data_IF_498863470421
#
_entry.id   IF_498863470421
#
_cell.length_a   1.000
_cell.length_b   1.000
_cell.length_c   1.000
_cell.angle_alpha   90.00
_cell.angle_beta   90.00
_cell.angle_gamma   90.00
#
_symmetry.space_group_name_H-M   'P 1'
#
loop_
_entity.id
_entity.type
_entity.pdbx_description
1 polymer ?
#
# COMPACT_ATOMS: atom_id res chain seq x y z
N UNK A 1 41.98 -17.80 30.83
CA UNK A 1 41.69 -18.64 30.47
C UNK A 1 40.88 -18.26 29.24
N UNK A 2 41.18 -19.10 28.00
CA UNK A 2 40.70 -18.97 26.55
C UNK A 2 39.58 -18.64 26.98
N UNK A 3 38.52 -18.92 27.55
CA UNK A 3 37.15 -18.25 27.81
C UNK A 3 36.10 -17.43 27.86
N UNK A 4 37.13 -16.49 28.41
CA UNK A 4 36.70 -14.98 28.66
C UNK A 4 37.10 -14.47 27.56
N UNK A 5 37.71 -14.11 26.21
CA UNK A 5 37.41 -13.34 25.02
C UNK A 5 36.74 -13.62 24.49
N UNK A 6 36.37 -14.77 24.43
CA UNK A 6 34.81 -15.62 23.74
C UNK A 6 33.75 -14.95 24.35
N UNK A 7 33.34 -14.75 25.48
CA UNK A 7 32.58 -14.34 26.31
C UNK A 7 32.59 -12.75 26.07
N UNK A 8 33.42 -12.22 26.08
CA UNK A 8 33.19 -10.83 25.74
C UNK A 8 33.05 -10.83 24.46
N UNK A 9 33.25 -11.42 23.11
CA UNK A 9 33.18 -11.33 21.85
C UNK A 9 31.59 -11.55 21.68
N UNK A 10 30.63 -12.72 22.65
CA UNK A 10 29.48 -12.75 22.51
C UNK A 10 28.65 -11.88 23.33
N UNK A 11 29.47 -11.28 24.17
CA UNK A 11 28.49 -9.96 25.43
C UNK A 11 28.56 -8.40 23.97
N UNK A 12 29.56 -8.19 23.31
CA UNK A 12 29.39 -7.26 22.27
C UNK A 12 28.58 -7.63 21.44
N UNK A 13 28.58 -8.90 20.54
CA UNK A 13 27.63 -9.26 19.80
C UNK A 13 26.07 -8.83 20.35
N UNK A 14 25.75 -9.55 21.28
CA UNK A 14 24.42 -9.54 21.88
C UNK A 14 24.19 -7.52 22.25
N UNK A 15 24.80 -6.98 22.64
CA UNK A 15 24.86 -5.14 22.61
C UNK A 15 24.80 -4.65 20.87
N UNK A 16 25.28 -5.36 20.09
CA UNK A 16 24.82 -5.07 19.04
C UNK A 16 23.31 -4.85 18.15
N UNK A 17 22.59 -5.87 18.65
CA UNK A 17 21.27 -6.40 18.75
C UNK A 17 20.16 -5.35 18.99
N UNK A 18 21.01 -4.20 20.13
CA UNK A 18 20.00 -3.81 20.83
C UNK A 18 19.50 -2.25 20.53
N UNK A 19 19.52 -1.61 19.22
CA UNK A 19 19.20 -0.70 18.48
C UNK A 19 17.74 -0.70 18.62
N UNK A 20 17.55 0.41 19.09
CA UNK A 20 15.75 0.37 19.11
C UNK A 20 15.22 0.67 17.70
N UNK A 21 14.08 0.01 17.56
CA UNK A 21 13.82 -0.13 16.04
C UNK A 21 13.50 0.82 15.43
N UNK A 22 12.94 2.40 16.24
CA UNK A 22 12.90 3.73 16.02
C UNK A 22 13.63 4.57 15.51
N UNK A 23 15.20 4.33 15.40
CA UNK A 23 16.42 4.66 15.14
C UNK A 23 16.90 4.21 13.72
N UNK A 24 15.77 3.56 13.26
CA UNK A 24 16.62 3.28 11.82
C UNK A 24 16.88 3.72 10.86
N UNK A 25 17.88 4.36 10.25
CA UNK A 25 17.69 5.42 8.92
C UNK A 25 16.83 5.38 8.09
N UNK A 26 16.23 4.36 7.85
CA UNK A 26 14.79 3.90 6.38
C UNK A 26 14.00 4.81 7.03
N UNK A 27 13.77 5.07 8.11
CA UNK A 27 12.22 5.58 9.07
C UNK A 27 12.97 7.03 9.11
N UNK A 28 13.70 7.79 8.81
CA UNK A 28 14.34 9.27 9.20
C UNK A 28 14.10 9.59 7.66
N UNK A 29 14.59 8.49 6.60
CA UNK A 29 14.47 9.61 5.07
C UNK A 29 13.44 8.77 4.78
N UNK A 30 12.02 8.36 4.90
CA UNK A 30 11.09 7.90 4.04
C UNK A 30 10.10 9.05 3.87
N UNK A 31 10.00 10.13 4.71
CA UNK A 31 9.30 10.89 3.58
C UNK A 31 9.68 12.00 2.76
N UNK A 32 11.14 11.90 2.56
CA UNK A 32 12.53 12.17 0.83
C UNK A 32 12.10 11.59 0.55
N UNK A 33 11.98 9.74 0.64
CA UNK A 33 12.01 9.05 -0.47
C UNK A 33 10.13 8.43 -1.40
N UNK A 34 9.94 8.97 0.05
CA UNK A 34 8.03 9.27 -0.56
C UNK A 34 7.77 9.38 -1.87
N UNK A 35 8.32 10.82 -2.46
CA UNK A 35 8.13 11.42 -3.73
C UNK A 35 8.39 10.56 -4.65
N UNK A 36 9.64 9.68 -4.91
CA UNK A 36 10.06 9.12 -5.89
C UNK A 36 9.57 7.52 -5.69
N UNK A 37 9.06 7.06 -4.45
CA UNK A 37 8.37 5.82 -4.55
C UNK A 37 6.48 5.71 -4.91
N UNK A 38 6.12 6.88 -4.91
CA UNK A 38 4.66 7.30 -5.42
C UNK A 38 4.87 7.71 -7.38
N UNK A 39 5.89 8.00 -7.65
CA UNK A 39 6.63 8.41 -8.97
C UNK A 39 6.34 7.23 -9.29
N UNK A 40 7.33 6.33 -8.97
CA UNK A 40 7.82 5.28 -9.63
C UNK A 40 6.45 4.23 -10.32
N UNK A 41 5.14 4.26 -8.81
CA UNK A 41 3.97 3.64 -9.06
C UNK A 41 3.30 4.23 -10.42
N UNK A 42 3.44 5.54 -10.08
CA UNK A 42 2.56 6.72 -11.36
C UNK A 42 3.55 6.07 -12.68
N UNK A 43 4.64 5.90 -12.59
CA UNK A 43 4.91 5.61 -14.41
C UNK A 43 4.91 4.46 -14.27
N UNK A 44 4.82 3.01 -13.36
CA UNK A 44 4.70 2.17 -13.54
C UNK A 44 3.09 1.48 -14.13
N UNK A 45 2.40 2.50 -13.81
CA UNK A 45 0.51 2.36 -13.92
C UNK A 45 0.57 2.68 -15.12
N UNK A 46 0.96 3.71 -15.53
CA UNK A 46 0.56 4.56 -16.86
C UNK A 46 1.15 3.43 -18.39
N UNK A 47 1.71 2.75 -18.26
CA UNK A 47 2.06 1.45 -19.37
C UNK A 47 1.01 0.50 -19.31
N UNK A 48 -0.15 0.79 -18.45
CA UNK A 48 -1.48 -0.60 -18.49
C UNK A 48 -2.65 0.32 -18.27
N UNK A 49 -2.27 1.63 -17.96
CA UNK A 49 -3.80 2.43 -17.38
C UNK A 49 -4.85 2.30 -18.62
N UNK A 50 -4.81 2.77 -19.99
CA UNK A 50 -5.61 2.86 -20.95
C UNK A 50 -6.08 1.52 -21.00
N UNK A 51 -5.31 0.36 -21.08
CA UNK A 51 -5.89 -0.50 -21.69
C UNK A 51 -7.05 -1.17 -20.04
N UNK A 52 -7.15 -0.62 -18.80
CA UNK A 52 -7.88 -1.16 -18.23
C UNK A 52 -9.01 0.25 -17.86
N UNK A 53 -9.10 0.86 -18.21
CA UNK A 53 -9.90 1.83 -17.88
C UNK A 53 -10.67 1.90 -19.32
N UNK A 54 -9.97 1.59 -20.75
CA UNK A 54 -11.08 1.49 -22.12
C UNK A 54 -11.38 0.10 -21.66
N UNK A 55 -11.52 -0.92 -20.57
CA UNK A 55 -12.01 -1.94 -20.36
C UNK A 55 -13.53 -1.74 -19.54
N UNK A 56 -13.32 -0.99 -18.71
CA UNK A 56 -14.33 -0.58 -17.90
C UNK A 56 -15.75 -0.10 -18.03
N UNK A 57 -16.69 -0.67 -18.43
CA UNK A 57 -17.87 -0.61 -18.98
C UNK A 57 -19.10 0.45 -18.39
N UNK A 58 -18.65 0.99 -17.06
CA UNK A 58 -19.12 1.42 -16.59
C UNK A 58 -18.55 3.00 -15.65
N UNK A 59 -18.54 3.80 -16.81
CA UNK A 59 -17.65 4.91 -15.99
C UNK A 59 -18.37 5.88 -15.30
N UNK A 60 -19.96 5.90 -14.96
CA UNK A 60 -20.35 6.68 -14.30
C UNK A 60 -20.21 6.46 -12.63
N UNK A 61 -19.68 5.22 -12.35
CA UNK A 61 -19.56 4.84 -11.13
C UNK A 61 -17.63 4.56 -10.44
N UNK A 62 -17.65 5.44 -9.40
CA UNK A 62 -16.16 5.63 -9.14
C UNK A 62 -16.29 4.46 -7.79
N UNK A 63 -15.45 3.90 -7.87
CA UNK A 63 -15.38 2.39 -6.69
C UNK A 63 -14.96 3.07 -5.70
N UNK A 64 -13.15 3.50 -5.72
CA UNK A 64 -12.61 4.52 -4.62
C UNK A 64 -13.11 5.88 -4.62
N UNK A 65 -14.62 5.98 -3.50
CA UNK A 65 -15.63 6.55 -2.83
C UNK A 65 -14.75 7.75 -2.05
N UNK A 66 -15.36 9.18 -2.38
CA UNK A 66 -14.87 10.63 -1.58
C UNK A 66 -14.87 9.87 0.07
N UNK A 67 -16.15 9.14 0.60
CA UNK A 67 -16.50 8.47 1.76
C UNK A 67 -14.97 7.84 2.01
N UNK A 68 -14.43 7.08 1.48
CA UNK A 68 -13.00 6.58 1.78
C UNK A 68 -12.41 7.59 2.48
N UNK A 69 -11.67 8.43 1.38
CA UNK A 69 -10.89 10.13 1.44
C UNK A 69 -10.74 10.23 2.94
N UNK A 70 -12.21 10.86 3.05
CA UNK A 70 -12.76 11.66 4.31
C UNK A 70 -12.77 10.51 5.58
N UNK A 71 -12.62 9.15 5.48
CA UNK A 71 -11.97 8.34 6.71
C UNK A 71 -10.47 8.61 7.42
N UNK A 72 -9.98 8.78 6.06
CA UNK A 72 -8.64 8.96 6.34
C UNK A 72 -8.07 10.43 6.64
N UNK A 73 -8.95 11.26 7.24
CA UNK A 73 -8.65 12.56 8.35
C UNK A 73 -9.09 12.39 9.37
N UNK A 74 -10.37 11.20 9.67
CA UNK A 74 -10.44 10.60 11.40
C UNK A 74 -9.41 9.64 11.92
N UNK A 75 -9.74 8.93 13.15
CA UNK A 75 -9.25 8.16 13.54
C UNK A 75 -9.38 6.71 12.67
N UNK A 76 -10.10 6.31 11.78
CA UNK A 76 -10.49 5.47 11.54
C UNK A 76 -9.08 5.30 9.98
N UNK A 77 -8.63 6.07 9.68
CA UNK A 77 -7.65 6.83 8.72
C UNK A 77 -6.76 5.42 8.54
N UNK A 78 -5.90 5.22 9.86
CA UNK A 78 -5.03 4.51 9.57
C UNK A 78 -5.48 2.89 8.99
N UNK A 79 -6.56 2.66 9.73
CA UNK A 79 -7.32 0.90 9.50
C UNK A 79 -8.01 1.41 7.86
N UNK A 80 -8.51 2.11 7.87
CA UNK A 80 -9.01 2.85 6.06
C UNK A 80 -7.96 2.22 4.75
N UNK A 81 -6.91 3.32 5.17
CA UNK A 81 -5.78 3.05 4.26
C UNK A 81 -5.29 1.60 4.31
N UNK A 82 -5.10 0.60 5.73
CA UNK A 82 -4.34 -0.51 5.26
C UNK A 82 -5.57 -1.17 4.98
N UNK A 83 -6.79 -1.24 5.28
CA UNK A 83 -7.92 -1.74 4.08
C UNK A 83 -7.70 -1.77 2.64
N UNK A 84 -7.77 -0.67 2.56
CA UNK A 84 -7.28 -0.06 1.06
C UNK A 84 -5.95 -0.96 0.10
N UNK A 85 -4.68 -0.78 1.08
CA UNK A 85 -3.63 -1.32 0.28
C UNK A 85 -3.61 -3.23 0.28
N UNK A 86 -4.55 -3.25 1.39
CA UNK A 86 -5.27 -4.90 1.34
C UNK A 86 -5.67 -5.62 0.41
N UNK A 87 -6.68 -5.08 0.06
CA UNK A 87 -7.44 -4.79 -0.98
C UNK A 87 -6.94 -4.85 -2.29
N UNK A 88 -6.26 -4.00 -2.50
CA UNK A 88 -5.68 -3.90 -3.96
C UNK A 88 -4.53 -4.72 -4.24
N UNK A 89 -3.92 -5.20 -3.24
CA UNK A 89 -2.79 -6.06 -3.01
C UNK A 89 -3.33 -7.55 -3.19
N UNK A 90 -4.25 -8.18 -2.09
CA UNK A 90 -5.11 -9.29 -1.96
C UNK A 90 -5.92 -9.70 -2.95
N UNK A 91 -6.62 -8.87 -3.63
CA UNK A 91 -7.74 -9.35 -4.48
C UNK A 91 -7.26 -8.68 -6.03
N UNK A 92 -7.32 -7.26 -6.02
CA UNK A 92 -7.12 -6.35 -7.27
C UNK A 92 -6.69 -6.85 -8.45
N UNK A 93 -5.12 -6.74 -7.83
CA UNK A 93 -3.90 -7.05 -8.50
C UNK A 93 -3.97 -8.98 -8.69
N UNK A 94 -4.28 -9.66 -8.02
CA UNK A 94 -3.98 -11.04 -8.39
C UNK A 94 -5.22 -11.69 -9.47
N UNK A 95 -6.23 -10.53 -9.55
CA UNK A 95 -7.30 -10.97 -10.18
C UNK A 95 -7.31 -10.44 -11.58
N UNK A 96 -6.20 -9.42 -11.90
CA UNK A 96 -5.91 -8.85 -13.05
C UNK A 96 -4.76 -9.57 -12.80
N UNK A 97 -4.18 -9.48 -12.87
CA UNK A 97 -3.20 -11.22 -13.40
C UNK A 97 -3.75 -12.06 -13.87
N UNK A 98 -4.76 -12.75 -13.59
CA UNK A 98 -5.50 -14.08 -13.96
C UNK A 98 -6.15 -13.47 -15.24
N UNK A 99 -6.98 -12.73 -15.25
CA UNK A 99 -7.65 -12.15 -16.29
C UNK A 99 -6.95 -11.39 -17.70
N UNK A 100 -6.35 -11.22 -17.05
CA UNK A 100 -5.21 -9.98 -18.39
C UNK A 100 -3.79 -10.23 -18.30
N UNK A 101 -3.53 -11.67 -19.11
CA UNK A 101 -2.17 -11.91 -18.93
C UNK A 101 -1.51 -11.70 -19.69
N UNK A 102 -1.62 -10.68 -20.38
CA UNK A 102 -0.72 -9.80 -21.77
C UNK A 102 -0.11 -8.65 -20.63
N UNK A 103 -0.68 -8.75 -19.58
CA UNK A 103 -0.24 -7.16 -18.81
C UNK A 103 0.28 -7.86 -16.83
N UNK A 104 0.12 -9.33 -17.09
CA UNK A 104 0.92 -9.42 -15.67
C UNK A 104 2.41 -9.46 -15.48
N UNK A 105 3.33 -8.76 -16.05
CA UNK A 105 4.49 -8.26 -15.68
C UNK A 105 4.33 -6.76 -15.17
N UNK A 106 3.60 -6.04 -16.04
CA UNK A 106 3.19 -4.85 -15.32
C UNK A 106 1.93 -4.88 -14.06
N UNK A 107 1.53 -5.55 -14.09
CA UNK A 107 0.89 -5.60 -12.60
C UNK A 107 1.49 -6.25 -11.65
N UNK A 108 2.63 -7.15 -11.87
CA UNK A 108 3.26 -8.01 -11.00
C UNK A 108 4.87 -6.79 -10.25
N UNK A 109 4.65 -5.90 -11.11
CA UNK A 109 5.39 -4.77 -10.53
C UNK A 109 4.81 -3.46 -9.74
N UNK A 110 3.69 -3.34 -10.08
CA UNK A 110 2.91 -2.89 -9.09
C UNK A 110 3.12 -3.30 -8.13
N UNK A 111 2.12 -4.79 -7.81
CA UNK A 111 1.97 -5.47 -6.29
C UNK A 111 3.74 -5.46 -6.12
N UNK A 112 4.67 -5.66 -6.54
CA UNK A 112 6.27 -5.84 -5.60
C UNK A 112 6.49 -4.37 -4.89
N UNK A 113 5.68 -3.05 -6.02
CA UNK A 113 6.34 -1.93 -5.47
C UNK A 113 5.66 -1.58 -4.06
N UNK A 114 4.31 -1.54 -4.50
CA UNK A 114 3.26 -1.49 -3.01
C UNK A 114 3.55 -2.68 -1.58
N UNK A 115 4.28 -3.68 -1.84
CA UNK A 115 4.68 -4.53 -1.06
C UNK A 115 6.00 -4.08 -0.39
N UNK A 116 7.00 -3.19 -0.81
CA UNK A 116 8.17 -2.88 -0.57
C UNK A 116 7.43 -1.45 0.06
N UNK A 117 6.44 -0.26 -0.37
CA UNK A 117 5.94 0.61 0.35
C UNK A 117 5.03 0.07 1.59
N UNK A 118 4.15 -0.48 1.89
CA UNK A 118 3.65 -1.80 3.01
C UNK A 118 4.37 -2.15 4.08
N UNK A 119 5.82 -2.87 4.05
CA UNK A 119 6.42 -3.04 4.59
C UNK A 119 7.40 -1.86 5.16
N UNK A 120 8.19 -0.39 4.55
CA UNK A 120 7.86 0.50 4.92
C UNK A 120 7.04 1.27 5.79
N UNK A 121 5.74 1.40 5.47
CA UNK A 121 5.21 1.98 6.34
C UNK A 121 4.38 1.39 7.51
N UNK A 122 4.60 -0.15 7.52
CA UNK A 122 4.71 -0.77 9.13
C UNK A 122 5.53 -0.18 9.99
N UNK A 123 6.80 -0.37 9.35
CA UNK A 123 8.22 -0.06 10.10
C UNK A 123 7.71 1.30 10.77
N UNK A 124 7.90 2.39 10.03
CA UNK A 124 7.84 3.74 10.10
C UNK A 124 6.70 4.62 10.78
N UNK A 125 5.31 3.94 10.15
CA UNK A 125 4.34 4.78 10.81
C UNK A 125 3.39 4.20 11.68
N UNK A 126 3.75 2.88 12.29
CA UNK A 126 2.75 2.11 13.49
C UNK A 126 1.73 1.47 12.73
N UNK A 127 1.36 1.21 11.42
CA UNK A 127 0.49 1.35 10.56
C UNK A 127 -0.61 0.64 10.68
N UNK A 128 -0.47 -0.48 11.39
CA UNK A 128 -1.36 -1.90 11.57
C UNK A 128 -1.93 -1.98 13.43
N UNK A 129 -1.79 -1.12 13.93
CA UNK A 129 -2.19 -0.75 15.45
C UNK A 129 -3.32 -0.61 15.80
N UNK A 130 -4.46 0.01 14.24
CA UNK A 130 -5.82 -0.09 14.46
C UNK A 130 -6.75 -0.89 14.60
N UNK A 131 -7.53 -0.94 15.22
CA UNK A 131 -8.72 -2.15 15.44
C UNK A 131 -9.95 -2.15 14.67
N UNK A 132 -10.56 -1.20 14.59
CA UNK A 132 -11.92 -0.98 14.19
C UNK A 132 -11.90 -1.04 12.04
N UNK A 133 -12.78 -1.62 12.27
CA UNK A 133 -13.05 -1.44 10.30
C UNK A 133 -13.49 -0.49 10.11
N UNK A 134 -13.09 -0.42 8.44
CA UNK A 134 -13.65 0.74 7.77
C UNK A 134 -15.07 0.45 6.79
N UNK A 135 -15.93 1.40 7.08
CA UNK A 135 -17.38 0.93 6.55
C UNK A 135 -17.55 1.25 4.57
N UNK A 136 -16.41 2.54 4.55
CA UNK A 136 -16.27 2.50 2.94
C UNK A 136 -15.71 1.24 2.78
N UNK A 137 -14.79 1.06 2.77
CA UNK A 137 -13.76 -0.24 2.66
C UNK A 137 -14.69 -1.47 2.10
N UNK A 138 -15.63 -1.92 3.36
CA UNK A 138 -16.89 -2.73 3.19
C UNK A 138 -17.83 -2.18 1.80
N UNK A 139 -17.91 -1.45 1.82
CA UNK A 139 -19.16 -0.76 0.39
C UNK A 139 -18.17 -0.96 -0.87
N UNK A 140 -16.88 -0.60 -0.43
CA UNK A 140 -16.53 -0.58 -1.95
C UNK A 140 -16.12 -2.08 -2.38
N UNK A 141 -15.49 -2.72 -1.24
CA UNK A 141 -15.14 -4.67 -1.69
C UNK A 141 -17.15 -5.06 -1.98
N UNK A 142 -17.89 -4.64 -1.58
CA UNK A 142 -19.19 -5.17 -1.73
C UNK A 142 -19.57 -4.84 -3.39
N UNK A 143 -19.33 -3.35 -3.34
CA UNK A 143 -19.89 -3.08 -5.06
C UNK A 143 -18.82 -4.05 -6.19
N UNK A 144 -17.28 -3.86 -5.62
CA UNK A 144 -16.34 -4.88 -6.76
C UNK A 144 -16.77 -6.01 -7.03
N UNK A 145 -17.62 -6.73 -6.01
CA UNK A 145 -18.20 -8.15 -6.22
C UNK A 145 -18.68 -8.15 -6.96
N UNK A 146 -20.03 -7.37 -6.78
CA UNK A 146 -21.35 -7.36 -7.89
C UNK A 146 -20.89 -7.10 -8.89
N UNK A 147 -19.64 -6.25 -9.70
CA UNK A 147 -19.74 -5.96 -10.61
C UNK A 147 -18.68 -7.29 -11.44
N UNK A 148 -18.76 -7.90 -10.85
CA UNK A 148 -17.85 -9.34 -11.33
C UNK A 148 -16.67 -8.84 -12.45
N UNK A 149 -16.47 -9.37 -13.42
CA UNK A 149 -15.32 -8.68 -13.89
C UNK A 149 -14.90 -7.38 -14.16
N UNK A 150 -16.03 -6.58 -14.58
CA UNK A 150 -16.18 -5.06 -14.74
C UNK A 150 -15.19 -4.58 -13.16
N UNK A 151 -15.25 -5.35 -12.23
CA UNK A 151 -14.76 -4.60 -11.17
C UNK A 151 -13.15 -4.63 -11.26
N UNK A 152 -12.76 -5.39 -11.66
CA UNK A 152 -11.79 -5.92 -11.88
C UNK A 152 -10.53 -4.56 -12.55
N UNK A 153 -11.74 -4.62 -13.99
CA UNK A 153 -11.04 -3.68 -14.64
C UNK A 153 -11.13 -2.04 -14.16
N UNK A 154 -12.56 -2.07 -13.69
CA UNK A 154 -12.80 -0.49 -12.54
C UNK A 154 -11.54 -0.15 -11.72
N UNK A 155 -11.32 -1.63 -10.70
CA UNK A 155 -10.59 -1.19 -9.72
C UNK A 155 -9.08 -0.98 -10.33
N UNK A 156 -8.82 -1.69 -11.41
CA UNK A 156 -7.52 -1.05 -12.04
C UNK A 156 -7.07 0.04 -12.55
N UNK A 157 -8.33 0.69 -13.16
CA UNK A 157 -8.21 2.03 -13.97
C UNK A 157 -8.41 2.62 -12.96
N UNK A 158 -8.78 2.64 -11.63
CA UNK A 158 -8.65 3.64 -10.58
C UNK A 158 -7.56 3.58 -9.89
N UNK A 159 -6.41 3.33 -10.17
CA UNK A 159 -5.51 2.93 -9.85
C UNK A 159 -4.35 3.59 -9.48
N UNK A 160 -4.46 4.97 -10.41
CA UNK A 160 -4.58 6.84 -9.77
C UNK A 160 -5.13 7.02 -8.89
N UNK A 161 -6.03 6.87 -8.68
CA UNK A 161 -6.95 7.72 -7.63
C UNK A 161 -6.79 6.52 -6.38
N UNK A 162 -6.44 5.44 -6.25
CA UNK A 162 -5.55 4.90 -5.32
C UNK A 162 -4.12 5.47 -4.95
N UNK A 163 -3.27 5.66 -5.83
CA UNK A 163 -2.00 6.65 -5.37
C UNK A 163 -2.28 7.58 -4.96
N UNK A 164 -3.22 8.37 -5.42
CA UNK A 164 -3.42 9.94 -4.74
C UNK A 164 -4.37 9.60 -3.56
N UNK A 165 -5.18 9.23 -2.98
CA UNK A 165 -5.72 8.75 -1.67
C UNK A 165 -4.44 8.16 -0.80
N UNK A 166 -3.61 7.41 -1.06
CA UNK A 166 -2.36 6.83 -0.28
C UNK A 166 -1.28 8.49 0.07
N UNK A 167 -0.96 8.70 -1.33
CA UNK A 167 -0.15 10.08 -1.19
C UNK A 167 -0.75 11.21 0.12
N UNK A 168 -2.80 11.27 -0.56
CA UNK A 168 -2.72 12.20 0.90
C UNK A 168 -2.83 11.96 2.30
N UNK A 169 -2.91 10.77 2.39
CA UNK A 169 -2.62 10.06 3.41
C UNK A 169 -1.67 10.06 3.95
N UNK A 170 -0.36 9.53 3.33
CA UNK A 170 0.84 9.62 3.93
C UNK A 170 1.35 11.45 4.17
N UNK A 171 0.92 12.13 3.55
CA UNK A 171 1.18 13.66 3.25
C UNK A 171 0.41 14.08 4.54
N UNK A 172 -0.82 14.00 4.91
CA UNK A 172 -1.59 14.55 6.62
C UNK A 172 -0.74 13.37 7.66
N UNK A 173 -0.24 12.90 7.46
CA UNK A 173 0.32 12.05 8.97
C UNK A 173 1.65 12.51 9.10
N UNK A 174 2.59 13.19 7.77
CA UNK A 174 3.74 13.96 8.06
C UNK A 174 3.30 15.55 8.99
N UNK A 175 2.38 16.09 9.10
CA UNK A 175 2.05 17.06 9.51
C UNK A 175 1.82 16.96 11.06
N UNK A 176 1.47 15.90 11.20
CA UNK A 176 1.49 15.56 12.73
C UNK A 176 2.27 14.47 13.88
#
# INVERSE_FOLDING_TARGET
GAALPVLLLLLLLLLQGTVPAHTQPACLHFPQLLPTKLKELRVKFEEIKDYFQSKDEDLSIQLLSSDLLEEFKGSLGCRSVSEMMGFYMEEVLPSAMRTSTQHQHSVGDLGNLLLSLRATMRRCHRFFTCEESSRSMKNIKETFTRMNENGIYKAMGEFDIFINYLEKYLTMRRRN
#
